data_IF_787074286358
#
_entry.id   IF_787074286358
#
_cell.length_a   1.000
_cell.length_b   1.000
_cell.length_c   1.000
_cell.angle_alpha   90.00
_cell.angle_beta   90.00
_cell.angle_gamma   90.00
#
_symmetry.space_group_name_H-M   'P 1'
#
loop_
_entity.id
_entity.type
_entity.pdbx_description
1 polymer ?
#
# COMPACT_ATOMS: atom_id res chain seq x y z
N UNK A 1 75.34 11.91 6.42
CA UNK A 1 74.33 11.85 6.94
C UNK A 1 73.24 12.31 6.32
N UNK A 2 72.02 11.23 5.69
CA UNK A 2 71.21 10.79 4.85
C UNK A 2 69.82 11.21 5.32
N UNK A 3 69.43 12.59 4.64
CA UNK A 3 67.74 12.27 5.17
C UNK A 3 67.20 11.85 4.54
N UNK A 4 66.29 11.12 5.33
CA UNK A 4 65.25 9.86 4.71
C UNK A 4 63.81 10.72 4.59
N UNK A 5 63.58 10.74 3.21
CA UNK A 5 62.40 11.52 3.08
C UNK A 5 61.08 10.41 3.54
N UNK A 6 59.86 11.04 4.50
CA UNK A 6 58.41 10.74 4.83
C UNK A 6 57.81 10.43 3.44
N UNK A 7 57.79 9.46 3.19
CA UNK A 7 56.23 9.70 2.04
C UNK A 7 55.19 10.25 2.53
N UNK A 8 54.24 10.97 2.05
CA UNK A 8 52.85 11.33 2.05
C UNK A 8 52.02 10.24 2.30
N UNK A 9 51.47 10.01 3.60
CA UNK A 9 50.13 9.90 3.92
C UNK A 9 49.07 10.48 3.76
N UNK A 10 48.67 11.08 2.57
CA UNK A 10 47.72 11.71 1.91
C UNK A 10 46.66 10.39 1.64
N UNK A 11 46.43 9.42 2.67
CA UNK A 11 44.80 9.01 2.58
C UNK A 11 44.12 9.80 1.90
N UNK A 12 43.91 8.85 1.14
CA UNK A 12 42.77 9.85 0.18
C UNK A 12 41.08 9.32 0.62
N UNK A 13 40.85 10.31 1.53
CA UNK A 13 39.73 10.33 2.47
C UNK A 13 38.33 10.67 1.44
N UNK A 14 37.74 10.46 0.49
CA UNK A 14 37.06 11.00 -1.02
C UNK A 14 35.94 9.84 -0.89
N UNK A 15 36.11 9.08 -0.01
CA UNK A 15 34.66 8.02 -0.79
C UNK A 15 32.83 7.88 0.22
N UNK A 16 32.96 8.58 0.92
CA UNK A 16 32.00 8.64 1.63
C UNK A 16 30.34 9.70 1.68
N UNK A 17 30.45 10.56 0.74
CA UNK A 17 29.76 11.38 0.37
C UNK A 17 28.67 10.60 -0.96
N UNK A 18 28.95 9.61 -1.67
CA UNK A 18 28.07 9.29 -2.35
C UNK A 18 26.90 8.10 -2.24
N UNK A 19 27.61 7.41 -0.77
CA UNK A 19 26.73 6.45 -0.21
C UNK A 19 25.22 6.59 0.20
N UNK A 20 24.82 7.72 0.78
CA UNK A 20 23.36 8.08 1.46
C UNK A 20 22.27 8.76 0.27
N UNK A 21 22.99 9.03 -0.97
CA UNK A 21 22.22 9.46 -2.24
C UNK A 21 21.86 8.31 -3.12
N UNK A 22 22.63 7.40 -3.47
CA UNK A 22 22.42 6.30 -4.05
C UNK A 22 21.50 4.97 -3.26
N UNK A 23 21.71 5.21 -1.68
CA UNK A 23 20.48 4.37 -1.03
C UNK A 23 19.13 4.65 -0.92
N UNK A 24 19.05 6.34 -1.43
CA UNK A 24 17.64 6.81 -1.39
C UNK A 24 16.93 6.70 -2.85
N UNK A 25 17.70 6.75 -3.86
CA UNK A 25 17.58 6.97 -4.95
C UNK A 25 17.04 5.07 -4.94
N UNK A 26 17.66 3.99 -4.74
CA UNK A 26 16.98 2.45 -4.57
C UNK A 26 16.16 2.87 -4.50
N UNK A 27 15.56 3.08 -2.46
CA UNK A 27 14.27 2.76 -1.83
C UNK A 27 12.96 3.50 -2.94
N UNK A 28 13.31 4.67 -3.32
CA UNK A 28 12.71 5.39 -4.01
C UNK A 28 12.15 4.15 -5.58
N UNK A 29 13.03 4.06 -6.25
CA UNK A 29 13.26 3.14 -7.17
C UNK A 29 11.84 1.93 -6.72
N UNK A 30 12.85 0.90 -5.89
CA UNK A 30 11.71 -0.32 -5.00
C UNK A 30 10.40 0.41 -4.70
N UNK A 31 10.11 1.48 -4.24
CA UNK A 31 8.83 1.76 -3.55
C UNK A 31 8.03 1.95 -5.31
N UNK A 32 8.51 2.68 -6.04
CA UNK A 32 7.64 3.26 -7.11
C UNK A 32 7.61 1.73 -8.21
N UNK A 33 8.54 0.72 -8.04
CA UNK A 33 8.54 -0.33 -8.78
C UNK A 33 6.97 -1.20 -8.06
N UNK A 34 6.91 -0.86 -6.74
CA UNK A 34 5.52 -1.95 -6.32
C UNK A 34 4.14 -1.04 -6.36
N UNK A 35 4.58 -0.01 -6.40
CA UNK A 35 3.60 0.80 -6.68
C UNK A 35 3.24 0.80 -8.43
N UNK A 36 4.20 0.55 -9.51
CA UNK A 36 3.79 0.80 -10.56
C UNK A 36 2.98 -0.68 -10.83
N UNK A 37 3.83 -2.17 -10.06
CA UNK A 37 3.11 -3.58 -10.39
C UNK A 37 1.87 -3.50 -9.33
N UNK A 38 1.31 -2.90 -8.59
CA UNK A 38 0.12 -3.36 -8.10
C UNK A 38 -0.82 -2.47 -9.22
N UNK A 39 -0.31 -1.28 -9.63
CA UNK A 39 -1.42 -0.26 -10.66
C UNK A 39 -1.80 -1.02 -12.11
N UNK A 40 -0.38 -1.65 -12.42
CA UNK A 40 -0.88 -2.47 -14.14
C UNK A 40 -0.73 -3.79 -13.77
N UNK A 41 -0.99 -4.20 -12.64
CA UNK A 41 -1.58 -5.92 -12.33
C UNK A 41 -3.12 -5.55 -12.24
N UNK A 42 -3.65 -4.70 -10.78
CA UNK A 42 -4.91 -4.65 -10.74
C UNK A 42 -5.73 -3.24 -11.55
N UNK A 43 -5.06 -2.36 -12.66
CA UNK A 43 -5.60 -1.48 -13.13
C UNK A 43 -6.26 -1.46 -14.30
N UNK A 44 -6.02 -2.98 -14.89
CA UNK A 44 -6.46 -3.39 -15.87
C UNK A 44 -8.18 -3.57 -16.36
N UNK A 45 -9.01 -3.87 -15.24
CA UNK A 45 -10.33 -3.30 -15.19
C UNK A 45 -11.23 -2.93 -13.97
N UNK A 46 -10.61 -1.27 -13.74
CA UNK A 46 -11.33 -0.69 -13.01
C UNK A 46 -12.25 -0.02 -13.40
N UNK A 47 -12.48 -0.08 -14.71
CA UNK A 47 -13.48 0.37 -15.58
C UNK A 47 -14.90 -0.16 -15.93
N UNK A 48 -14.54 -1.61 -15.67
CA UNK A 48 -15.35 -3.19 -15.83
C UNK A 48 -17.17 -2.87 -15.07
N UNK A 49 -17.67 -3.02 -15.69
CA UNK A 49 -19.24 -3.14 -14.84
C UNK A 49 -19.33 -4.20 -13.94
N UNK A 50 -19.76 -4.00 -12.89
CA UNK A 50 -20.21 -5.13 -11.52
C UNK A 50 -19.94 -6.46 -12.06
N UNK A 51 -19.31 -7.12 -11.48
CA UNK A 51 -19.13 -8.23 -11.53
C UNK A 51 -20.16 -9.28 -11.07
N UNK A 52 -20.57 -10.33 -11.57
CA UNK A 52 -21.56 -11.36 -10.85
C UNK A 52 -20.65 -12.09 -9.48
N UNK A 53 -21.31 -12.45 -8.69
CA UNK A 53 -21.29 -12.84 -7.16
C UNK A 53 -20.42 -11.84 -6.60
N UNK A 54 -19.19 -11.66 -5.73
CA UNK A 54 -19.67 -10.53 -4.71
C UNK A 54 -19.97 -9.39 -4.94
N UNK A 55 -19.26 -9.02 -5.51
CA UNK A 55 -19.53 -7.21 -6.09
C UNK A 55 -20.74 -6.71 -5.79
N UNK A 56 -22.06 -7.61 -6.73
CA UNK A 56 -23.41 -7.77 -6.19
C UNK A 56 -24.19 -7.82 -5.08
N UNK A 57 -23.00 -8.86 -4.25
CA UNK A 57 -23.99 -9.87 -2.88
C UNK A 57 -23.62 -8.21 -1.81
N UNK A 58 -22.75 -8.06 -1.73
CA UNK A 58 -22.07 -6.76 -0.93
C UNK A 58 -22.07 -5.72 -1.15
N UNK A 59 -22.29 -5.44 -2.43
CA UNK A 59 -22.33 -3.30 -2.92
C UNK A 59 -23.38 -3.38 -3.14
N UNK A 60 -24.21 -4.12 -4.57
CA UNK A 60 -25.06 -3.77 -5.82
C UNK A 60 -26.52 -3.66 -5.28
N UNK A 61 -26.57 -5.24 -4.66
CA UNK A 61 -28.09 -5.59 -3.64
C UNK A 61 -27.80 -5.72 -2.22
N UNK A 62 -27.01 -4.69 -1.72
CA UNK A 62 -26.53 -4.76 -0.25
C UNK A 62 -27.33 -3.56 0.42
N UNK A 63 -28.17 -3.77 1.04
CA UNK A 63 -29.56 -2.37 1.72
C UNK A 63 -28.69 -1.86 2.44
N UNK A 64 -27.10 -2.21 3.37
CA UNK A 64 -26.52 -1.73 4.44
C UNK A 64 -25.95 -0.64 3.58
N UNK A 65 -25.44 -0.95 2.39
CA UNK A 65 -24.30 0.00 1.62
C UNK A 65 -25.56 1.11 0.55
N UNK A 66 -26.29 0.23 0.32
CA UNK A 66 -27.23 1.04 -1.49
C UNK A 66 -28.21 1.93 -0.18
N UNK A 67 -28.62 1.71 0.45
CA UNK A 67 -30.05 2.14 1.62
C UNK A 67 -30.99 1.96 0.72
N UNK A 68 -31.14 0.96 -0.16
CA UNK A 68 -32.13 0.84 -1.05
C UNK A 68 -33.71 -0.26 0.09
N UNK A 69 -34.77 -0.03 0.09
CA UNK A 69 -35.72 0.04 1.16
C UNK A 69 -35.13 0.86 2.19
N UNK A 70 -34.43 1.18 2.66
CA UNK A 70 -34.27 1.91 4.06
C UNK A 70 -34.99 3.68 4.25
N UNK A 71 -35.12 3.50 5.33
CA UNK A 71 -35.88 5.16 6.00
C UNK A 71 -34.96 5.71 6.64
N UNK A 72 -34.20 5.17 7.17
CA UNK A 72 -33.39 5.86 8.42
C UNK A 72 -32.36 6.53 7.82
N UNK A 73 -31.90 7.86 8.46
CA UNK A 73 -30.55 8.37 8.17
C UNK A 73 -29.19 7.56 7.85
N UNK A 74 -28.19 8.11 6.71
CA UNK A 74 -27.04 7.01 6.87
C UNK A 74 -25.94 6.83 7.35
N UNK A 75 -25.97 7.87 8.50
CA UNK A 75 -25.41 7.96 9.69
C UNK A 75 -25.72 6.34 10.96
N UNK A 76 -27.60 6.47 11.00
CA UNK A 76 -27.93 5.06 11.60
C UNK A 76 -27.59 3.80 11.01
N UNK A 77 -28.03 3.93 9.80
CA UNK A 77 -27.16 2.82 9.02
C UNK A 77 -26.28 2.43 9.12
N UNK A 78 -24.85 3.35 9.14
CA UNK A 78 -23.51 3.07 9.43
C UNK A 78 -23.46 2.30 10.71
N UNK A 79 -24.35 2.52 11.89
CA UNK A 79 -24.08 2.09 13.58
C UNK A 79 -25.00 0.45 13.18
N UNK A 80 -26.00 0.28 12.38
CA UNK A 80 -26.67 -0.92 12.16
C UNK A 80 -25.59 -1.81 11.57
N UNK A 81 -24.91 -1.32 10.71
CA UNK A 81 -24.00 -2.52 10.06
C UNK A 81 -23.03 -3.06 11.09
N UNK A 82 -22.79 -2.51 12.08
CA UNK A 82 -22.37 -3.07 13.56
C UNK A 82 -22.90 -4.21 13.98
N UNK A 83 -24.41 -4.26 13.95
CA UNK A 83 -24.98 -4.95 14.93
C UNK A 83 -25.82 -6.51 14.99
N UNK A 84 -25.46 -6.65 13.46
CA UNK A 84 -25.85 -7.83 12.77
C UNK A 84 -24.10 -8.74 12.35
N UNK A 85 -24.94 -9.82 12.38
CA UNK A 85 -23.97 -11.17 11.79
C UNK A 85 -23.75 -10.68 9.96
N UNK A 86 -22.89 -10.74 9.67
CA UNK A 86 -22.71 -11.01 8.10
C UNK A 86 -22.37 -12.29 7.63
N UNK A 87 -23.17 -12.75 6.76
CA UNK A 87 -22.45 -14.32 5.75
C UNK A 87 -21.43 -13.71 5.32
N UNK A 88 -20.32 -13.23 5.43
CA UNK A 88 -18.71 -13.39 4.72
C UNK A 88 -17.49 -12.98 5.81
N UNK A 89 -16.61 -13.25 5.01
CA UNK A 89 -15.43 -13.15 5.63
C UNK A 89 -15.03 -11.85 6.25
N UNK A 90 -14.64 -11.04 6.91
CA UNK A 90 -13.60 -9.36 7.26
C UNK A 90 -14.62 -8.20 7.37
N UNK A 91 -16.25 -9.02 7.80
CA UNK A 91 -16.75 -8.07 7.84
C UNK A 91 -17.15 -7.41 9.62
N UNK A 92 -17.33 -6.51 9.59
CA UNK A 92 -18.45 -5.12 8.43
C UNK A 92 -17.75 -4.24 8.44
N UNK A 93 -16.43 -4.02 8.39
CA UNK A 93 -15.49 -3.03 8.13
C UNK A 93 -15.90 -2.45 6.57
N UNK A 94 -15.16 -3.88 5.57
CA UNK A 94 -15.98 -3.71 3.93
C UNK A 94 -17.02 -3.06 4.16
N UNK A 95 -18.28 -3.46 3.95
CA UNK A 95 -19.31 -3.07 4.39
C UNK A 95 -19.57 -1.75 4.71
N UNK A 96 -18.82 -1.20 5.70
CA UNK A 96 -19.36 0.35 6.26
C UNK A 96 -18.34 1.21 5.27
N UNK A 97 -17.02 0.62 4.67
CA UNK A 97 -16.21 1.20 3.73
C UNK A 97 -16.85 1.32 2.46
N UNK A 98 -17.86 0.44 1.53
CA UNK A 98 -18.78 -0.08 0.66
C UNK A 98 -19.61 1.24 0.57
N UNK A 99 -20.62 1.73 2.34
CA UNK A 99 -21.37 2.22 2.23
C UNK A 99 -21.26 3.71 1.97
N UNK A 100 -19.96 4.26 2.38
CA UNK A 100 -19.48 5.48 2.25
C UNK A 100 -19.23 5.85 0.86
N UNK A 101 -18.36 4.90 0.42
CA UNK A 101 -18.23 5.02 -1.30
C UNK A 101 -19.29 5.36 -2.13
N UNK A 102 -20.20 4.44 -1.60
CA UNK A 102 -22.07 4.77 -2.28
C UNK A 102 -22.66 5.93 -2.22
N UNK A 103 -22.26 6.26 -1.22
CA UNK A 103 -23.01 7.65 -0.55
C UNK A 103 -22.02 8.98 -1.51
N UNK A 104 -20.97 8.34 -1.75
CA UNK A 104 -20.02 9.56 -2.57
C UNK A 104 -20.08 9.53 -3.90
N UNK A 105 -20.02 8.72 -4.47
CA UNK A 105 -20.49 7.99 -5.68
C UNK A 105 -21.74 7.37 -6.38
N UNK A 106 -22.49 6.91 -5.37
CA UNK A 106 -23.55 6.41 -6.04
C UNK A 106 -23.55 4.81 -7.22
N UNK A 107 -24.71 4.94 -7.69
CA UNK A 107 -24.35 3.23 -8.59
C UNK A 107 -23.41 3.49 -9.55
N UNK A 108 -22.69 4.55 -10.04
CA UNK A 108 -21.41 4.68 -11.02
C UNK A 108 -20.47 4.57 -10.26
N UNK A 109 -20.08 4.01 -8.86
CA UNK A 109 -19.05 3.59 -7.89
C UNK A 109 -17.94 2.59 -8.08
N UNK A 110 -18.32 1.80 -9.08
CA UNK A 110 -17.18 0.55 -9.65
C UNK A 110 -16.26 1.13 -9.51
N UNK A 111 -15.72 2.15 -10.52
CA UNK A 111 -14.04 2.70 -11.01
C UNK A 111 -14.42 3.06 -9.66
N UNK A 112 -14.78 4.32 -8.86
CA UNK A 112 -13.71 4.93 -8.02
C UNK A 112 -13.44 4.14 -6.76
N UNK A 113 -14.59 3.28 -6.43
CA UNK A 113 -14.42 2.01 -5.19
C UNK A 113 -12.99 1.14 -5.73
N UNK A 114 -12.95 0.14 -6.62
CA UNK A 114 -11.78 -0.35 -7.22
C UNK A 114 -10.46 0.32 -7.33
N UNK A 115 -10.56 1.80 -7.36
CA UNK A 115 -9.39 2.30 -7.36
C UNK A 115 -8.88 3.05 -5.79
N UNK A 116 -10.10 2.71 -5.16
CA UNK A 116 -9.42 3.21 -3.66
C UNK A 116 -9.01 1.88 -3.10
N UNK A 117 -9.44 0.35 -3.40
CA UNK A 117 -9.04 -0.83 -3.16
C UNK A 117 -7.39 -0.76 -3.76
N UNK A 118 -7.14 -0.35 -5.22
CA UNK A 118 -6.20 -0.51 -5.63
C UNK A 118 -5.37 0.34 -4.98
N UNK A 119 -5.25 1.51 -4.70
CA UNK A 119 -4.51 2.55 -3.73
C UNK A 119 -3.92 1.89 -2.30
N UNK A 120 -5.16 1.22 -1.70
CA UNK A 120 -4.79 0.49 -0.64
C UNK A 120 -3.90 -0.67 -0.34
N UNK A 121 -4.31 -1.23 -1.82
CA UNK A 121 -2.87 -2.86 -2.34
C UNK A 121 -1.17 -2.04 -2.15
N UNK A 122 -1.60 -0.85 -3.30
CA UNK A 122 -0.17 -0.68 -3.24
C UNK A 122 0.54 0.10 -2.19
N UNK A 123 -0.37 0.95 -1.04
CA UNK A 123 -0.22 1.12 0.24
C UNK A 123 0.86 -0.13 1.20
N UNK A 124 -0.45 -0.87 0.85
CA UNK A 124 0.21 -1.71 2.13
C UNK A 124 1.15 -2.79 1.02
N UNK A 125 1.44 -2.97 -0.13
CA UNK A 125 2.89 -3.55 -0.30
C UNK A 125 4.20 -3.06 -0.28
N UNK A 126 3.87 -1.42 -0.21
CA UNK A 126 5.57 -0.41 0.32
C UNK A 126 5.47 -0.90 1.80
N UNK A 127 4.18 -0.64 2.76
CA UNK A 127 4.22 -1.15 4.02
C UNK A 127 4.50 -2.33 4.83
N UNK A 128 4.54 -3.45 4.15
CA UNK A 128 4.67 -5.12 4.15
C UNK A 128 6.26 -4.62 3.46
N UNK A 129 6.92 -4.07 2.32
CA UNK A 129 8.05 -4.28 2.15
C UNK A 129 8.81 -3.24 3.32
N UNK A 130 8.55 -2.59 3.94
CA UNK A 130 9.07 -1.68 5.25
C UNK A 130 9.19 -2.42 5.83
N UNK A 131 8.23 -3.25 6.57
CA UNK A 131 8.22 -4.22 7.99
C UNK A 131 9.13 -5.34 7.79
N UNK A 132 9.02 -5.58 6.40
CA UNK A 132 10.09 -7.10 6.16
C UNK A 132 11.98 -6.65 5.96
N UNK A 133 11.77 -5.61 5.43
CA UNK A 133 12.87 -4.77 5.10
C UNK A 133 13.74 -4.53 7.10
N UNK A 134 12.61 -4.18 8.05
CA UNK A 134 13.29 -4.46 8.84
C UNK A 134 13.23 -4.91 10.22
N UNK A 135 12.48 -6.33 10.11
CA UNK A 135 12.63 -7.21 10.21
C UNK A 135 13.60 -8.76 10.34
N UNK A 136 13.79 -8.08 8.61
CA UNK A 136 15.00 -9.46 8.10
C UNK A 136 16.67 -8.62 8.33
N UNK A 137 16.54 -7.63 8.98
CA UNK A 137 18.12 -7.17 9.21
C UNK A 137 18.27 -7.27 10.51
N UNK A 138 18.86 -8.04 10.82
CA UNK A 138 19.25 -8.74 12.37
C UNK A 138 20.27 -7.83 12.36
N UNK A 139 20.66 -7.17 13.52
CA UNK A 139 21.91 -6.42 14.26
C UNK A 139 22.72 -7.63 14.73
N UNK A 140 23.94 -7.51 13.89
CA UNK A 140 25.23 -8.39 13.29
C UNK A 140 25.41 -8.91 12.02
N UNK A 141 24.28 -9.30 11.09
CA UNK A 141 24.61 -9.63 9.50
C UNK A 141 25.27 -8.53 8.86
N UNK A 142 26.54 -9.41 8.44
CA UNK A 142 27.76 -8.82 7.53
C UNK A 142 26.79 -7.92 6.26
N UNK A 143 27.07 -6.59 6.06
CA UNK A 143 26.63 -5.41 4.84
C UNK A 143 27.12 -6.03 3.67
N UNK A 144 25.74 -6.84 3.10
CA UNK A 144 25.65 -7.42 1.94
C UNK A 144 24.89 -5.61 1.42
N UNK A 145 25.69 -4.93 0.45
CA UNK A 145 25.59 -3.69 0.20
C UNK A 145 24.17 -3.71 -0.67
N UNK A 146 23.63 -4.72 -1.42
CA UNK A 146 22.10 -4.40 -2.20
C UNK A 146 21.16 -4.60 -1.16
N UNK A 147 21.14 -5.78 0.06
CA UNK A 147 20.09 -5.35 0.72
C UNK A 147 20.09 -4.01 2.25
N UNK A 148 21.26 -4.08 2.16
CA UNK A 148 21.47 -2.35 3.01
C UNK A 148 20.63 -1.44 1.73
N UNK A 149 20.63 -1.32 0.64
CA UNK A 149 20.36 -0.09 -0.35
C UNK A 149 18.70 -0.20 0.06
N UNK A 150 18.20 -1.47 -0.10
CA UNK A 150 16.78 -1.65 0.03
C UNK A 150 16.03 -1.48 1.25
N UNK A 151 16.92 -1.97 2.35
CA UNK A 151 16.37 -1.93 3.94
C UNK A 151 16.34 -0.60 4.58
N UNK A 152 15.98 -0.21 5.33
CA UNK A 152 15.23 1.10 6.41
C UNK A 152 16.13 1.70 7.23
#
# INVERSE_FOLDING_TARGET
>A
MQTMDNPDTSSTRTSDSHQPIRRRAVRLAAATALIALALITGGRRIDAPWIQGDEYMFIVHNPDVTGDGREEPFWRRCADIFTHVHNDLYQPIPILTYAIEWRIWGADSAAPMRLADLLIHAINAVLIWRLLARLLLRPGDAPDTAVEALCW
#
